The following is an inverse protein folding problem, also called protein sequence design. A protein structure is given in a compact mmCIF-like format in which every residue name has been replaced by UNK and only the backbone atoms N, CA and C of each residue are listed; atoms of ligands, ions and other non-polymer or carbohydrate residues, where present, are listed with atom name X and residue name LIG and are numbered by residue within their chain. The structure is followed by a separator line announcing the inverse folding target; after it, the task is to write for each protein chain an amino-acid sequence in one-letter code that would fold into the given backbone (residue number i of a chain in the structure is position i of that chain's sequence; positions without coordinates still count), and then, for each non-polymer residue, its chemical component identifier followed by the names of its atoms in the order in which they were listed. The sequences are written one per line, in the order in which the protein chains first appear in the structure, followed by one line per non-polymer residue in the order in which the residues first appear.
data_IF_053359543437
#
_entry.id   IF_053359543437
#
_cell.length_a   1.000
_cell.length_b   1.000
_cell.length_c   1.000
_cell.angle_alpha   90.00
_cell.angle_beta   90.00
_cell.angle_gamma   90.00
#
_symmetry.space_group_name_H-M   'P 1'
#
loop_
_entity.id
_entity.type
_entity.pdbx_description
1 polymer ?
#
# COMPACT_ATOMS: atom_id res chain seq x y z
N UNK A 1 -11.81 19.78 58.60
CA UNK A 1 -11.65 19.96 57.08
C UNK A 1 -11.24 18.62 56.45
N UNK A 2 -12.20 17.34 55.55
CA UNK A 2 -11.32 16.78 54.95
C UNK A 2 -11.02 16.78 53.29
N UNK A 3 -9.80 16.85 52.91
CA UNK A 3 -9.80 16.94 51.33
C UNK A 3 -9.82 15.81 50.87
N UNK A 4 -10.93 16.17 50.16
CA UNK A 4 -11.17 14.87 48.95
C UNK A 4 -10.41 15.26 47.26
N UNK A 5 -9.53 14.30 47.35
CA UNK A 5 -8.34 14.10 46.66
C UNK A 5 -9.50 13.26 44.97
N UNK A 6 -9.31 13.59 44.26
CA UNK A 6 -9.84 13.08 43.64
C UNK A 6 -9.13 12.57 42.33
N UNK A 7 -8.70 11.13 42.49
CA UNK A 7 -7.42 10.98 41.37
C UNK A 7 -7.86 10.90 40.07
N UNK A 8 -7.63 11.21 38.79
CA UNK A 8 -7.94 11.53 37.44
C UNK A 8 -7.42 9.92 36.93
N UNK A 9 -8.44 9.12 36.99
CA UNK A 9 -7.83 7.81 36.24
C UNK A 9 -7.23 8.70 34.68
N UNK A 10 -6.45 8.27 34.25
CA UNK A 10 -6.46 8.06 32.79
C UNK A 10 -6.48 6.51 32.29
N UNK A 11 -7.77 6.91 31.47
CA UNK A 11 -7.62 5.74 30.79
C UNK A 11 -6.90 6.11 29.16
N UNK A 12 -5.64 4.97 29.32
CA UNK A 12 -4.97 4.59 28.36
C UNK A 12 -5.52 3.63 27.83
N UNK A 13 -7.05 4.31 26.37
CA UNK A 13 -7.43 3.02 25.81
C UNK A 13 -6.08 2.68 24.83
N UNK A 14 -5.66 1.52 25.19
CA UNK A 14 -5.03 0.56 24.11
C UNK A 14 -5.82 0.47 22.85
N UNK A 15 -5.78 1.00 21.88
CA UNK A 15 -6.04 0.36 20.43
C UNK A 15 -5.42 -0.63 20.30
N UNK A 16 -5.70 -1.78 19.95
CA UNK A 16 -5.21 -2.90 19.59
C UNK A 16 -4.88 -2.42 18.41
N UNK A 17 -3.59 -2.80 18.03
CA UNK A 17 -2.57 -2.48 16.55
C UNK A 17 -3.32 -3.99 16.08
N UNK A 18 -3.76 -3.20 15.05
CA UNK A 18 -4.88 -4.39 13.96
C UNK A 18 -3.71 -3.50 13.13
N UNK A 19 -2.80 -4.45 11.97
CA UNK A 19 -2.12 -4.38 10.94
C UNK A 19 -3.09 -3.63 10.38
N UNK A 20 -3.45 -2.18 10.13
CA UNK A 20 -4.18 -1.41 9.10
C UNK A 20 -4.23 -1.98 8.13
N UNK A 21 -5.49 -2.03 6.97
CA UNK A 21 -6.00 -2.11 6.05
C UNK A 21 -5.94 -1.43 4.37
N UNK A 22 -5.48 -1.84 3.59
CA UNK A 22 -5.84 -0.57 2.64
C UNK A 22 -6.87 -0.15 2.66
N UNK A 23 -7.18 1.35 2.47
CA UNK A 23 -8.60 1.55 2.21
C UNK A 23 -8.95 0.65 0.58
N UNK A 24 -10.33 0.79 0.81
CA UNK A 24 -11.29 0.54 -0.65
C UNK A 24 -10.82 0.99 -1.73
N UNK A 25 -10.72 2.32 -1.56
CA UNK A 25 -10.23 3.54 -3.15
C UNK A 25 -8.76 2.32 -3.78
N UNK A 26 -8.21 1.56 -3.42
CA UNK A 26 -6.85 1.44 -3.53
C UNK A 26 -7.28 -0.03 -3.77
N UNK A 27 -8.26 -0.75 -3.58
CA UNK A 27 -8.38 -2.34 -3.60
C UNK A 27 -8.99 -2.44 -5.31
N UNK A 28 -8.70 -4.14 -5.66
CA UNK A 28 -9.19 -4.38 -7.22
C UNK A 28 -8.56 -4.43 -7.98
N UNK A 29 -8.75 -4.36 -8.95
CA UNK A 29 -7.78 -4.81 -10.56
C UNK A 29 -7.23 -3.89 -10.88
N UNK A 30 -6.30 -4.16 -11.36
CA UNK A 30 -5.14 -2.49 -12.26
C UNK A 30 -4.52 -2.95 -12.99
N UNK A 31 -3.85 -2.20 -13.96
CA UNK A 31 -3.00 -2.55 -14.75
C UNK A 31 -1.99 -1.62 -14.71
N UNK A 32 -0.58 -1.79 -15.11
CA UNK A 32 0.61 -0.75 -15.20
C UNK A 32 1.13 -0.84 -16.68
N UNK A 33 1.53 0.37 -17.44
CA UNK A 33 2.39 0.25 -18.69
C UNK A 33 3.82 0.50 -18.42
N UNK A 34 4.61 0.77 -16.79
CA UNK A 34 5.46 1.13 -16.69
C UNK A 34 6.98 0.01 -17.31
N UNK A 35 6.75 -0.97 -17.89
CA UNK A 35 7.47 -1.70 -18.00
C UNK A 35 7.93 -1.56 -19.43
N UNK A 36 7.56 -0.65 -20.50
CA UNK A 36 8.25 -0.75 -21.56
C UNK A 36 6.87 -0.77 -22.92
N UNK A 37 6.88 -1.47 -23.95
CA UNK A 37 6.09 -1.35 -24.48
C UNK A 37 4.81 -2.44 -24.39
N UNK A 38 5.23 -2.82 -23.33
CA UNK A 38 3.97 -4.52 -22.65
C UNK A 38 3.52 -3.72 -21.38
N UNK A 39 1.95 -3.72 -21.67
CA UNK A 39 1.10 -3.37 -20.54
C UNK A 39 0.90 -4.27 -19.30
N UNK A 40 1.50 -4.24 -18.26
CA UNK A 40 1.49 -5.63 -17.41
C UNK A 40 -0.25 -5.87 -16.94
N UNK A 41 -0.87 -6.76 -17.13
CA UNK A 41 -2.41 -6.79 -16.63
C UNK A 41 -2.59 -8.01 -15.61
N UNK A 42 -3.84 -8.27 -15.04
CA UNK A 42 -3.75 -9.29 -13.88
C UNK A 42 -3.70 -8.97 -12.86
N UNK A 43 -3.10 -7.26 -12.37
CA UNK A 43 -2.15 -7.17 -10.86
C UNK A 43 -3.20 -6.26 -10.40
N UNK A 44 -3.88 -7.26 -8.73
CA UNK A 44 -4.77 -7.46 -7.96
C UNK A 44 -4.30 -6.58 -6.15
N UNK A 45 -4.92 -5.72 -6.06
CA UNK A 45 -4.68 -5.34 -4.64
C UNK A 45 -5.78 -5.80 -3.92
N UNK A 46 -5.59 -7.19 -3.06
CA UNK A 46 -6.41 -7.51 -1.86
C UNK A 46 -6.28 -6.41 -0.37
N UNK A 47 -6.99 -6.51 0.41
CA UNK A 47 -6.99 -6.23 1.58
C UNK A 47 -5.92 -5.83 2.67
N UNK A 48 -4.29 -7.26 2.26
CA UNK A 48 -3.93 -7.51 2.72
C UNK A 48 -2.75 -8.16 1.78
N UNK A 49 -3.03 -8.00 0.61
CA UNK A 49 -2.15 -8.54 -0.48
C UNK A 49 -1.82 -8.01 -1.82
N UNK A 50 -0.89 -8.05 -2.22
CA UNK A 50 -0.75 -7.59 -4.01
C UNK A 50 -0.25 -8.68 -4.97
N UNK A 51 -0.70 -8.54 -6.13
CA UNK A 51 -0.41 -9.72 -6.59
C UNK A 51 -0.29 -9.21 -8.00
N UNK A 52 0.51 -9.51 -9.04
CA UNK A 52 1.08 -9.10 -10.36
C UNK A 52 1.65 -10.69 -10.51
N UNK A 53 1.57 -10.73 -11.90
CA UNK A 53 2.09 -12.18 -12.77
C UNK A 53 4.09 -12.05 -12.49
N UNK A 54 3.84 -13.35 -11.65
CA UNK A 54 5.08 -13.76 -11.28
C UNK A 54 6.06 -13.33 -10.27
N UNK A 55 4.64 -12.18 -9.28
CA UNK A 55 5.40 -11.90 -7.83
C UNK A 55 3.82 -11.30 -6.49
N UNK A 56 4.59 -11.73 -5.79
CA UNK A 56 2.96 -12.40 -4.94
C UNK A 56 3.25 -11.26 -3.72
N UNK A 57 2.94 -10.76 -2.97
CA UNK A 57 3.07 -9.45 -1.62
C UNK A 57 2.35 -9.63 -0.62
N UNK A 58 2.81 -10.17 0.87
CA UNK A 58 1.73 -10.13 1.63
C UNK A 58 1.96 -8.95 2.30
N UNK A 59 0.91 -7.80 2.76
CA UNK A 59 0.87 -6.93 3.26
C UNK A 59 0.81 -6.89 4.92
N UNK A 60 2.01 -6.56 5.35
CA UNK A 60 2.24 -6.94 7.40
C UNK A 60 1.64 -5.49 7.14
N UNK A 61 1.85 -4.19 7.06
CA UNK A 61 1.47 -2.80 7.49
C UNK A 61 0.98 -1.72 7.13
N UNK A 62 0.12 -1.46 6.95
CA UNK A 62 -0.24 0.26 6.32
C UNK A 62 -0.09 0.84 7.28
N UNK A 63 0.41 2.33 6.46
CA UNK A 63 0.64 3.38 7.87
C UNK A 63 0.33 4.53 6.89
N UNK A 64 -0.65 5.03 7.14
CA UNK A 64 -0.74 6.51 6.95
C UNK A 64 -0.18 7.46 7.22
N UNK A 65 0.10 8.83 5.92
CA UNK A 65 1.25 9.62 6.42
C UNK A 65 0.57 10.96 5.79
N UNK A 66 -0.07 11.54 6.70
CA UNK A 66 -0.30 12.79 6.47
C UNK A 66 1.08 13.54 5.74
N UNK A 67 0.67 13.90 4.25
CA UNK A 67 1.83 15.09 4.37
C UNK A 67 1.19 16.63 4.78
N UNK A 68 2.17 17.06 5.55
CA UNK A 68 2.47 18.29 5.99
C UNK A 68 2.63 19.15 4.88
N UNK A 69 1.96 19.88 5.05
CA UNK A 69 1.50 20.86 4.14
C UNK A 69 1.38 20.85 2.36
N UNK A 70 0.38 19.80 2.11
CA UNK A 70 -0.18 19.88 0.61
C UNK A 70 -1.50 19.59 0.92
N UNK A 71 -2.53 21.02 1.04
CA UNK A 71 -3.61 21.03 1.00
C UNK A 71 -3.90 20.48 -0.77
N UNK A 72 -5.62 19.95 -0.68
CA UNK A 72 -6.04 19.20 -1.75
C UNK A 72 -5.51 17.97 -2.23
N UNK A 73 -4.59 17.48 -1.58
CA UNK A 73 -3.74 16.06 -2.63
C UNK A 73 -3.89 14.39 -1.15
N UNK A 74 -4.59 14.16 -1.38
CA UNK A 74 -4.81 12.92 -0.84
C UNK A 74 -3.69 11.93 -0.02
N UNK A 75 -3.77 11.51 1.05
CA UNK A 75 -3.19 10.62 2.18
C UNK A 75 -1.99 9.73 1.21
N UNK A 76 -0.99 9.74 1.80
CA UNK A 76 -0.07 8.59 1.43
C UNK A 76 0.07 7.83 2.21
N UNK A 77 0.44 6.34 1.79
CA UNK A 77 0.14 5.28 2.55
C UNK A 77 1.59 4.39 2.69
N UNK A 78 2.22 4.34 3.33
CA UNK A 78 3.30 3.48 3.50
C UNK A 78 3.29 2.14 4.13
N UNK A 79 3.14 1.35 2.76
CA UNK A 79 2.66 -0.34 2.81
C UNK A 79 4.26 -1.16 3.22
N UNK A 80 4.42 -1.58 4.22
CA UNK A 80 5.08 -2.85 4.34
C UNK A 80 5.09 -4.22 3.81
N UNK A 81 5.46 -4.89 3.20
CA UNK A 81 5.12 -6.16 2.56
C UNK A 81 6.71 -7.30 2.72
N UNK A 82 5.68 -8.41 2.20
CA UNK A 82 6.93 -9.31 2.21
C UNK A 82 6.40 -10.14 0.57
N UNK A 83 7.47 -9.95 -0.17
CA UNK A 83 7.14 -10.63 -1.58
C UNK A 83 7.98 -11.76 -1.91
N UNK A 84 7.57 -12.94 -2.84
CA UNK A 84 7.60 -13.54 -3.32
C UNK A 84 7.44 -13.74 -4.91
N UNK A 85 8.40 -14.31 -5.61
CA UNK A 85 8.57 -14.18 -7.32
C UNK A 85 9.37 -14.99 -7.83
N UNK A 86 9.34 -15.12 -9.22
CA UNK A 86 9.80 -16.11 -10.22
C UNK A 86 10.86 -14.89 -11.02
N UNK A 87 11.67 -13.86 -10.23
CA UNK A 87 12.95 -13.33 -10.73
C UNK A 87 14.09 -14.13 -10.79
N UNK A 88 15.10 -13.91 -11.68
CA UNK A 88 16.22 -14.95 -11.69
C UNK A 88 16.64 -14.95 -10.75
N UNK A 89 17.68 -16.64 -10.97
CA UNK A 89 17.43 -17.81 -9.60
C UNK A 89 18.00 -17.59 -8.53
N UNK A 90 17.81 -16.10 -7.59
CA UNK A 90 18.40 -15.92 -6.23
C UNK A 90 16.87 -15.47 -5.77
N UNK A 91 15.74 -15.24 -6.36
CA UNK A 91 14.48 -14.79 -5.86
C UNK A 91 13.52 -16.07 -4.77
N UNK A 92 13.83 -17.07 -4.66
CA UNK A 92 13.14 -18.20 -3.58
C UNK A 92 12.51 -17.34 -2.33
N UNK A 93 13.41 -16.34 -1.99
CA UNK A 93 13.76 -15.53 -0.49
C UNK A 93 12.60 -14.85 -0.60
N UNK A 94 11.60 -14.86 0.41
CA UNK A 94 10.62 -13.51 0.78
C UNK A 94 11.79 -12.35 0.89
N UNK A 95 11.49 -11.39 0.25
CA UNK A 95 11.91 -10.38 0.59
C UNK A 95 11.01 -9.25 0.80
N UNK A 96 11.34 -8.20 1.72
CA UNK A 96 10.94 -7.11 2.61
C UNK A 96 10.69 -6.01 1.68
N UNK A 97 9.80 -5.42 1.26
CA UNK A 97 9.65 -4.40 0.62
C UNK A 97 8.57 -3.10 1.44
N UNK A 98 9.06 -2.47 1.06
CA UNK A 98 8.43 -0.91 1.60
C UNK A 98 8.23 0.68 0.72
N UNK A 99 6.36 0.15 0.30
CA UNK A 99 6.36 1.08 -0.92
C UNK A 99 4.97 2.37 -0.64
N UNK A 100 5.76 3.36 -0.93
CA UNK A 100 4.70 4.27 -1.01
C UNK A 100 3.49 5.15 -1.63
N UNK A 101 2.07 4.53 -1.32
CA UNK A 101 1.10 4.22 -2.26
C UNK A 101 0.31 5.40 -2.23
N UNK A 102 -0.11 6.19 -3.64
CA UNK A 102 -0.69 7.86 -3.69
C UNK A 102 -2.01 7.35 -4.94
N UNK A 103 -3.08 7.59 -4.41
CA UNK A 103 -4.20 7.76 -5.49
C UNK A 103 -3.99 9.36 -6.05
N UNK A 104 -3.99 9.07 -7.41
CA UNK A 104 -3.78 10.28 -8.38
C UNK A 104 -4.96 10.48 -8.94
N UNK A 105 -5.43 11.43 -9.44
CA UNK A 105 -6.90 11.59 -10.81
C UNK A 105 -8.03 11.19 -10.29
N UNK A 106 -8.79 11.76 -9.68
CA UNK A 106 -10.38 10.90 -9.36
C UNK A 106 -10.42 9.31 -9.09
N UNK A 107 -9.33 8.87 -8.11
CA UNK A 107 -9.20 7.86 -7.94
C UNK A 107 -8.82 6.48 -9.01
N UNK A 108 -8.46 7.02 -10.39
CA UNK A 108 -8.42 6.20 -11.20
C UNK A 108 -6.74 5.63 -11.36
N UNK A 109 -5.95 6.42 -11.50
CA UNK A 109 -4.40 5.99 -10.92
C UNK A 109 -3.72 6.08 -9.42
N UNK A 110 -3.06 4.60 -9.54
CA UNK A 110 -2.45 4.59 -7.90
C UNK A 110 -0.98 4.85 -8.46
N UNK A 111 -0.36 6.08 -7.73
CA UNK A 111 1.42 5.28 -7.66
C UNK A 111 1.78 5.02 -6.95
N UNK A 112 2.69 4.01 -7.01
CA UNK A 112 3.39 3.33 -6.32
C UNK A 112 5.34 3.51 -6.24
N UNK A 113 5.55 4.16 -5.01
CA UNK A 113 7.23 4.66 -5.33
C UNK A 113 7.74 3.44 -4.47
N UNK A 114 8.95 2.45 -4.62
CA UNK A 114 9.80 1.88 -3.46
C UNK A 114 10.26 2.69 -2.88
N UNK A 115 10.25 2.39 -1.86
CA UNK A 115 10.81 3.33 -0.53
C UNK A 115 12.21 2.71 0.64
N UNK A 116 11.84 1.34 0.39
CA UNK A 116 12.91 0.48 0.37
C UNK A 116 12.71 -0.77 0.09
N UNK A 117 14.06 -2.21 -0.14
CA UNK A 117 13.57 -2.98 -0.94
C UNK A 117 14.35 -3.07 -2.05
N UNK A 118 13.98 -4.42 -3.36
CA UNK A 118 14.08 -4.93 -3.64
C UNK A 118 13.93 -4.01 -5.20
N UNK A 119 12.54 -3.31 -4.61
CA UNK A 119 12.14 -2.08 -6.00
C UNK A 119 12.79 -0.84 -5.52
N UNK A 120 13.13 -0.72 -4.70
CA UNK A 120 13.87 0.88 -4.59
C UNK A 120 15.36 0.70 -5.37
N UNK A 121 15.45 2.05 -5.76
CA UNK A 121 14.37 3.11 -6.25
C UNK A 121 13.39 3.05 -7.96
N UNK A 122 12.36 3.00 -6.96
CA UNK A 122 11.21 2.45 -8.63
C UNK A 122 10.17 3.35 -8.42
N UNK A 123 10.03 4.11 -9.25
CA UNK A 123 8.04 4.34 -9.47
C UNK A 123 6.93 4.37 -10.57
N UNK A 124 6.10 3.42 -9.95
CA UNK A 124 5.13 2.61 -10.87
C UNK A 124 4.02 3.55 -11.32
N UNK A 125 2.85 3.54 -11.97
CA UNK A 125 1.95 4.02 -12.02
C UNK A 125 0.43 2.65 -12.69
N UNK A 126 -0.15 2.43 -11.43
CA UNK A 126 -1.11 1.87 -12.10
C UNK A 126 -2.43 2.82 -12.43
N UNK A 127 -2.93 2.09 -13.24
CA UNK A 127 -4.73 2.29 -14.00
C UNK A 127 -5.39 1.55 -13.61
N UNK A 128 -7.15 1.89 -13.15
CA UNK A 128 -7.91 0.81 -13.20
C UNK A 128 -7.88 0.41 -14.85
N UNK A 129 -8.35 -0.87 -15.19
CA UNK A 129 -8.80 -0.96 -16.33
C UNK A 129 -10.22 -0.58 -16.71
N UNK A 130 -10.07 0.11 -18.29
CA UNK A 130 -11.37 0.75 -18.52
C UNK A 130 -12.61 0.35 -19.06
N UNK A 131 -13.59 0.95 -18.35
CA UNK A 131 -14.57 0.04 -18.82
C UNK A 131 -14.84 -0.93 -19.55
N UNK A 132 -14.16 -0.75 -21.04
CA UNK A 132 -14.44 -2.06 -22.05
C UNK A 132 -13.31 -3.11 -22.01
N UNK A 133 -12.76 -3.26 -20.87
CA UNK A 133 -11.00 -4.60 -20.85
C UNK A 133 -12.09 -5.84 -20.05
N UNK A 134 -13.26 -5.88 -19.49
CA UNK A 134 -13.85 -6.55 -18.80
C UNK A 134 -14.48 -7.59 -19.75
N UNK A 135 -13.93 -8.38 -20.29
CA UNK A 135 -14.87 -9.57 -21.07
C UNK A 135 -14.76 -11.08 -20.39
#
# INVERSE_FOLDING_TARGET
MKRIMAALALLASTIPAHAAELPEAYLGNWTSDDNGDVEITGIVIGPRTYHEPGYNCDIRSVQQRAEAGTVGRGPVYLVEMRCAGEGPPSRGKLVREVWALRKMDNNNVLAIAGASGATFPSIHLLRRPGKDQVQ
#
